data_IF_227055975131
#
_entry.id   IF_227055975131
#
_cell.length_a   1.000
_cell.length_b   1.000
_cell.length_c   1.000
_cell.angle_alpha   90.00
_cell.angle_beta   90.00
_cell.angle_gamma   90.00
#
_symmetry.space_group_name_H-M   'P 1'
#
loop_
_entity.id
_entity.type
_entity.pdbx_description
1 polymer ?
#
# COMPACT_ATOMS: atom_id res chain seq x y z
N UNK A 1 16.06 14.51 -6.64
CA UNK A 1 16.04 12.66 -5.64
C UNK A 1 14.63 12.83 -6.50
N UNK A 2 14.58 11.26 -6.93
CA UNK A 2 13.17 10.84 -7.80
C UNK A 2 12.31 10.37 -6.66
N UNK A 3 10.74 10.34 -6.98
CA UNK A 3 10.23 10.14 -5.89
C UNK A 3 10.21 8.55 -5.65
N UNK A 4 9.98 7.20 -6.20
CA UNK A 4 10.56 6.00 -6.27
C UNK A 4 11.38 6.12 -4.94
N UNK A 5 13.01 7.03 -5.06
CA UNK A 5 13.91 6.63 -4.30
C UNK A 5 13.70 7.17 -3.45
N UNK A 6 12.89 8.42 -2.96
CA UNK A 6 12.43 8.95 -1.29
C UNK A 6 11.67 7.90 -0.96
N UNK A 7 10.43 7.35 -1.42
CA UNK A 7 9.51 5.96 -1.17
C UNK A 7 10.49 5.03 0.16
N UNK A 8 11.74 4.35 -1.30
CA UNK A 8 12.19 3.36 -0.91
C UNK A 8 13.62 4.13 0.44
N UNK A 9 13.73 4.86 0.69
CA UNK A 9 14.15 5.28 1.97
C UNK A 9 13.72 5.69 3.23
N UNK A 10 12.06 5.98 3.14
CA UNK A 10 11.15 6.41 4.33
C UNK A 10 10.63 5.51 4.24
N UNK A 11 9.82 4.82 3.48
CA UNK A 11 9.25 3.50 3.69
C UNK A 11 10.27 2.16 4.23
N UNK A 12 9.03 1.79 4.89
CA UNK A 12 9.29 0.21 5.33
C UNK A 12 8.72 -1.08 4.95
N UNK A 13 8.65 -2.13 4.59
CA UNK A 13 8.21 -3.21 4.39
C UNK A 13 6.64 -3.13 5.40
N UNK A 14 5.66 -3.23 5.11
CA UNK A 14 4.79 -2.79 6.35
C UNK A 14 4.42 -5.09 6.35
N UNK A 15 4.94 -5.85 5.66
CA UNK A 15 5.14 -7.10 6.64
C UNK A 15 5.98 -7.33 7.11
N UNK A 16 7.06 -7.33 7.02
CA UNK A 16 8.65 -7.43 7.74
C UNK A 16 9.24 -6.20 8.59
N UNK A 17 8.99 -5.01 8.11
CA UNK A 17 9.36 -3.99 9.15
C UNK A 17 11.01 -3.48 8.17
N UNK A 18 11.31 -4.19 7.73
CA UNK A 18 12.82 -4.23 6.72
C UNK A 18 12.74 -3.02 6.10
N UNK A 19 13.69 -2.05 5.56
CA UNK A 19 13.92 -1.23 4.70
C UNK A 19 13.74 -1.76 3.40
N UNK A 20 13.44 -0.38 2.56
CA UNK A 20 12.60 -0.94 1.17
C UNK A 20 13.85 0.07 -0.27
N UNK A 21 15.34 -0.08 1.04
CA UNK A 21 16.39 0.26 -0.11
C UNK A 21 16.87 -1.21 -1.03
N UNK A 22 17.10 -1.90 -0.34
CA UNK A 22 17.76 -2.89 -1.85
C UNK A 22 16.46 -3.23 -2.46
N UNK A 23 15.05 -3.21 -2.25
CA UNK A 23 14.41 -3.68 -2.99
C UNK A 23 14.11 -3.00 -4.68
N UNK A 24 14.19 -4.14 -5.50
CA UNK A 24 14.26 -3.45 -6.83
C UNK A 24 12.73 -2.71 -7.31
N UNK A 25 11.87 -3.02 -6.99
CA UNK A 25 10.33 -2.60 -7.19
C UNK A 25 9.39 -1.82 -5.61
N UNK A 26 8.91 -1.31 -5.72
CA UNK A 26 7.81 -0.78 -4.75
C UNK A 26 6.64 -1.53 -5.05
N UNK A 27 6.30 -2.34 -4.19
CA UNK A 27 5.25 -3.03 -4.37
C UNK A 27 4.25 -3.33 -3.56
N UNK A 28 2.82 -2.67 -3.74
CA UNK A 28 1.58 -1.84 -3.04
C UNK A 28 1.02 -2.53 -3.34
N UNK A 29 0.22 -3.02 -2.45
CA UNK A 29 -1.15 -3.87 -2.31
C UNK A 29 -1.91 -3.08 -2.03
N UNK A 30 -3.33 -3.23 -2.84
CA UNK A 30 -4.75 -2.58 -2.15
C UNK A 30 -5.09 -3.23 -1.20
N UNK A 31 -5.42 -3.31 -0.13
CA UNK A 31 -6.02 -3.69 1.07
C UNK A 31 -8.12 -3.68 0.73
N UNK A 32 -8.99 -4.34 1.42
CA UNK A 32 -9.89 -4.33 1.73
C UNK A 32 -10.25 -3.50 2.88
N UNK A 33 -9.27 -2.74 2.92
CA UNK A 33 -9.41 -1.76 3.96
C UNK A 33 -9.95 -0.37 3.83
N UNK A 34 -10.25 0.95 4.49
CA UNK A 34 -11.00 1.91 4.46
C UNK A 34 -9.48 3.07 4.50
N UNK A 35 -8.91 3.61 3.88
CA UNK A 35 -8.14 4.53 4.63
C UNK A 35 -9.13 5.48 4.88
N UNK A 36 -8.12 6.00 6.34
CA UNK A 36 -9.06 7.07 7.25
C UNK A 36 -8.31 8.20 6.84
N UNK A 37 -7.48 8.64 6.46
CA UNK A 37 -6.18 9.54 5.23
C UNK A 37 -6.38 9.86 4.17
N UNK A 38 -5.30 11.24 3.80
CA UNK A 38 -6.28 11.56 2.14
C UNK A 38 -5.06 11.02 1.86
N UNK A 39 -3.60 10.71 1.64
CA UNK A 39 -3.08 10.66 0.75
C UNK A 39 -2.63 9.17 0.31
N UNK A 40 -1.83 8.42 -0.33
CA UNK A 40 -1.38 7.44 -1.05
C UNK A 40 -2.71 6.28 -0.50
N UNK A 41 -3.63 6.65 -1.37
CA UNK A 41 -4.77 5.71 -1.22
C UNK A 41 -4.66 5.06 -2.70
N UNK A 42 -5.46 3.86 -2.65
CA UNK A 42 -5.38 3.29 -3.62
C UNK A 42 -6.99 3.48 -4.68
N UNK A 43 -6.96 3.71 -5.91
CA UNK A 43 -8.19 4.38 -6.48
C UNK A 43 -7.80 4.11 -7.92
N UNK A 44 -9.31 3.61 -8.60
CA UNK A 44 -8.83 2.94 -10.38
C UNK A 44 -9.85 3.97 -10.60
N UNK A 45 -9.91 4.53 -11.55
CA UNK A 45 -11.15 5.07 -12.41
C UNK A 45 -12.45 4.08 -13.11
N UNK A 46 -11.57 3.23 -13.22
CA UNK A 46 -12.14 2.42 -14.23
C UNK A 46 -12.59 1.09 -12.99
N UNK A 47 -12.52 1.13 -12.07
CA UNK A 47 -12.88 -0.04 -10.85
C UNK A 47 -13.66 0.67 -9.83
N UNK A 48 -15.34 0.89 -10.18
CA UNK A 48 -15.88 1.13 -8.84
C UNK A 48 -15.73 1.06 -7.60
N UNK A 49 -15.72 1.77 -6.62
CA UNK A 49 -15.57 1.31 -4.66
C UNK A 49 -13.95 1.14 -5.12
N UNK A 50 -12.81 1.29 -5.48
CA UNK A 50 -11.92 0.90 -5.43
C UNK A 50 -11.24 2.41 -4.42
N UNK A 51 -11.98 3.16 -4.70
CA UNK A 51 -11.11 4.71 -4.05
C UNK A 51 -11.05 5.13 -2.57
N UNK A 52 -10.14 5.15 -1.82
CA UNK A 52 -9.88 5.59 -0.87
C UNK A 52 -9.47 4.17 -0.15
N UNK A 53 -8.92 3.41 -0.60
CA UNK A 53 -8.75 2.50 0.38
C UNK A 53 -7.26 2.02 0.80
N UNK A 54 -6.86 1.83 2.16
CA UNK A 54 -5.68 1.89 2.25
C UNK A 54 -4.42 0.86 1.56
N UNK A 55 -3.51 1.06 1.68
CA UNK A 55 -2.19 0.49 0.80
C UNK A 55 -1.32 -0.03 1.76
N UNK A 56 -0.61 -1.25 1.40
CA UNK A 56 0.61 -1.94 1.92
C UNK A 56 1.87 -1.53 1.15
N UNK A 57 3.28 -1.32 1.74
CA UNK A 57 4.09 -1.28 0.62
C UNK A 57 5.06 -2.42 1.48
N UNK A 58 5.29 -3.44 0.25
CA UNK A 58 6.55 -4.46 0.81
C UNK A 58 7.40 -5.23 -0.32
N UNK A 59 8.29 -5.38 0.57
CA UNK A 59 9.60 -5.89 -0.55
C UNK A 59 9.59 -6.74 -1.17
N UNK A 60 10.24 -6.85 -2.21
CA UNK A 60 10.12 -8.17 -3.35
C UNK A 60 10.55 -9.18 -2.48
N UNK A 61 11.21 -9.67 -1.60
CA UNK A 61 11.02 -10.94 -0.65
C UNK A 61 9.99 -11.17 -0.21
N UNK A 62 9.14 -10.46 0.72
CA UNK A 62 8.02 -10.70 1.17
C UNK A 62 6.83 -10.93 -0.13
N UNK A 63 6.73 -10.42 -1.20
CA UNK A 63 5.97 -10.87 -2.09
C UNK A 63 6.73 -12.12 -2.63
N UNK A 64 7.73 -12.41 -3.01
CA UNK A 64 7.90 -14.03 -3.53
C UNK A 64 7.37 -15.03 -2.60
N UNK A 65 7.93 -14.80 -1.05
CA UNK A 65 7.36 -15.20 0.14
C UNK A 65 5.71 -15.91 0.32
N UNK A 66 4.99 -14.91 -0.48
CA UNK A 66 3.72 -14.65 -0.02
C UNK A 66 3.03 -14.21 1.02
N UNK A 67 4.27 -13.47 1.88
CA UNK A 67 3.65 -12.68 3.11
C UNK A 67 2.99 -11.37 3.28
N UNK A 68 1.81 -11.88 4.21
CA UNK A 68 1.18 -10.84 4.12
C UNK A 68 1.26 -9.57 5.12
N UNK A 69 1.36 -8.68 4.58
CA UNK A 69 1.61 -7.62 5.73
C UNK A 69 -0.06 -7.52 6.48
N UNK A 70 1.01 -6.60 7.54
CA UNK A 70 0.27 -6.37 9.59
C UNK A 70 0.25 -5.14 8.86
N UNK A 71 0.96 -4.22 8.59
CA UNK A 71 0.26 -2.87 8.41
C UNK A 71 0.04 -2.60 6.95
N UNK A 72 -0.83 -1.45 7.21
CA UNK A 72 -1.11 -0.23 5.98
C UNK A 72 -0.15 1.73 6.32
N UNK A 73 -0.06 1.61 5.28
CA UNK A 73 1.00 2.87 5.46
C UNK A 73 0.43 3.98 5.13
N UNK A 74 0.80 5.32 6.00
CA UNK A 74 0.15 6.58 5.33
C UNK A 74 1.50 7.50 5.14
N UNK A 75 1.41 8.24 3.85
CA UNK A 75 2.23 9.22 4.47
C UNK A 75 1.38 10.73 4.10
N UNK A 76 2.12 11.83 4.45
CA UNK A 76 2.12 13.29 4.09
C UNK A 76 2.11 13.31 2.67
N UNK A 77 1.50 14.46 1.87
CA UNK A 77 1.87 14.75 0.27
C UNK A 77 3.45 14.92 0.18
N UNK A 78 4.68 15.11 0.89
CA UNK A 78 5.59 15.44 1.07
C UNK A 78 6.49 14.65 1.22
N UNK A 79 6.13 12.82 1.79
CA UNK A 79 6.79 11.98 2.63
C UNK A 79 7.77 12.39 3.55
N UNK A 80 7.34 13.24 4.17
CA UNK A 80 8.41 13.59 5.40
C UNK A 80 7.87 12.77 6.74
N UNK A 81 6.46 12.64 6.70
CA UNK A 81 5.94 11.46 8.02
C UNK A 81 5.39 10.64 7.23
N UNK A 82 5.85 9.12 7.67
CA UNK A 82 5.09 7.96 7.33
C UNK A 82 4.67 6.98 9.05
N UNK A 83 3.54 7.01 8.75
CA UNK A 83 2.71 6.17 9.68
C UNK A 83 2.19 4.64 9.17
N UNK A 84 2.29 3.73 10.15
CA UNK A 84 1.95 2.61 10.15
C UNK A 84 0.89 2.24 11.04
N UNK A 85 -0.57 1.67 10.45
CA UNK A 85 -1.55 1.96 10.76
C UNK A 85 -1.81 -0.37 10.56
N UNK A 86 -2.09 -0.74 12.12
CA UNK A 86 -2.47 -2.13 12.19
C UNK A 86 -3.50 -2.34 11.06
N UNK A 87 -3.62 -3.36 10.15
CA UNK A 87 -4.64 -3.47 9.41
C UNK A 87 -5.30 -3.88 10.13
N UNK A 88 -5.49 -5.10 11.21
CA UNK A 88 -7.11 -5.34 12.10
C UNK A 88 -7.38 -4.60 12.62
N UNK A 89 -6.86 -3.22 12.59
CA UNK A 89 -7.68 -2.16 13.27
C UNK A 89 -8.64 -1.01 12.56
N UNK A 90 -8.13 -1.35 11.35
CA UNK A 90 -8.74 -0.17 9.72
C UNK A 90 -10.59 -1.33 9.48
N UNK A 91 -11.06 -0.07 9.16
CA UNK A 91 -12.51 -0.26 9.07
C UNK A 91 -12.65 -1.08 7.44
N UNK A 92 -13.33 -2.66 7.23
CA UNK A 92 -13.35 -3.29 6.54
C UNK A 92 -14.21 -2.51 5.27
N UNK A 93 -13.79 -2.68 3.61
CA UNK A 93 -14.71 -2.29 3.04
C UNK A 93 -15.24 -3.51 2.14
N UNK A 94 -16.26 -3.63 0.85
CA UNK A 94 -16.09 -4.96 0.82
C UNK A 94 -15.21 -5.11 -0.88
N UNK A 95 -14.85 -6.42 -0.51
CA UNK A 95 -13.99 -7.06 -1.88
C UNK A 95 -13.92 -6.45 -3.44
N UNK A 96 -13.14 -6.00 -3.99
CA UNK A 96 -13.05 -5.43 -5.89
C UNK A 96 -13.28 -6.97 -6.46
N UNK A 97 -14.52 -7.71 -7.04
CA UNK A 97 -14.84 -8.43 -7.11
C UNK A 97 -14.10 -8.33 -8.99
N UNK A 98 -13.46 -9.36 -8.92
CA UNK A 98 -12.72 -9.06 -10.25
C UNK A 98 -12.82 -9.36 -11.45
N UNK A 99 -14.42 -10.06 -11.49
CA UNK A 99 -15.38 -9.96 -12.36
C UNK A 99 -15.63 -8.76 -13.30
N UNK A 100 -15.20 -7.90 -12.93
CA UNK A 100 -15.73 -6.26 -13.94
C UNK A 100 -14.16 -5.63 -14.17
N UNK A 101 -13.56 -6.15 -13.81
CA UNK A 101 -11.70 -5.63 -14.10
C UNK A 101 -11.17 -6.06 -15.35
N UNK A 102 -11.68 -5.01 -16.78
CA UNK A 102 -11.17 -5.02 -17.73
C UNK A 102 -9.57 -4.71 -17.23
N UNK A 103 -8.67 -5.80 -17.76
CA UNK A 103 -7.36 -5.81 -17.87
C UNK A 103 -7.06 -5.31 -19.32
N UNK A 104 -6.56 -3.70 -19.65
CA UNK A 104 -5.66 -3.34 -20.76
C UNK A 104 -4.39 -2.94 -20.45
#
# INVERSE_FOLDING_TARGET
MDTEDKIKECVKCCACGESLSTSRYINTICLNKKATWRYNTWGNVLIPGSEGRAVAIVCDECIKQKREPEYAVEWDNDLTEVRYHLISDLEDVPEILSDEVFFF
#
